data_IF_594873445334
#
_entry.id   IF_594873445334
#
_cell.length_a   1.000
_cell.length_b   1.000
_cell.length_c   1.000
_cell.angle_alpha   90.00
_cell.angle_beta   90.00
_cell.angle_gamma   90.00
#
_symmetry.space_group_name_H-M   'P 1'
#
loop_
_entity.id
_entity.type
_entity.pdbx_description
1 polymer ?
#
# COMPACT_ATOMS: atom_id res chain seq x y z
N UNK A 1 43.35 -30.96 31.88
CA UNK A 1 42.65 -29.57 31.66
C UNK A 1 43.25 -28.69 30.91
N UNK A 2 42.52 -28.52 29.68
CA UNK A 2 42.84 -27.85 28.14
C UNK A 2 43.03 -26.21 29.05
N UNK A 3 44.39 -25.42 28.18
CA UNK A 3 44.59 -24.05 28.73
C UNK A 3 43.50 -22.89 28.00
N UNK A 4 43.00 -22.36 28.64
CA UNK A 4 42.23 -21.45 28.19
C UNK A 4 42.87 -20.74 26.78
N UNK A 5 43.84 -20.97 26.42
CA UNK A 5 44.88 -20.43 25.58
C UNK A 5 43.98 -21.51 24.01
N UNK A 6 43.86 -23.04 24.39
CA UNK A 6 43.27 -23.72 23.71
C UNK A 6 41.82 -23.96 23.20
N UNK A 7 40.99 -23.26 24.49
CA UNK A 7 39.69 -23.44 23.98
C UNK A 7 39.20 -22.13 22.76
N UNK A 8 39.96 -21.25 23.63
CA UNK A 8 40.07 -20.01 22.60
C UNK A 8 40.40 -20.08 21.25
N UNK A 9 41.13 -21.13 20.68
CA UNK A 9 41.45 -21.27 19.32
C UNK A 9 40.58 -22.64 18.60
N UNK A 10 40.05 -22.82 19.47
CA UNK A 10 38.89 -23.92 19.28
C UNK A 10 37.52 -22.98 18.68
N UNK A 11 37.10 -22.42 19.46
CA UNK A 11 36.48 -21.45 19.31
C UNK A 11 36.58 -20.35 17.94
N UNK A 12 37.93 -20.26 18.18
CA UNK A 12 38.06 -19.21 16.64
C UNK A 12 37.59 -19.79 15.36
N UNK A 13 38.66 -21.53 15.60
CA UNK A 13 37.90 -22.47 14.09
C UNK A 13 36.26 -22.53 14.29
N UNK A 14 35.85 -23.09 15.16
CA UNK A 14 34.53 -22.70 14.53
C UNK A 14 34.06 -22.10 14.46
N UNK A 15 34.20 -20.62 14.41
CA UNK A 15 33.43 -19.31 14.34
C UNK A 15 34.06 -19.25 12.74
N UNK A 16 35.56 -19.50 12.65
CA UNK A 16 35.76 -19.34 11.10
C UNK A 16 34.57 -20.62 10.23
N UNK A 17 34.78 -21.43 10.68
CA UNK A 17 34.09 -22.78 9.94
C UNK A 17 32.40 -22.42 9.74
N UNK A 18 31.75 -21.50 11.10
CA UNK A 18 30.46 -21.28 10.48
C UNK A 18 29.64 -19.81 9.41
N UNK A 19 31.06 -19.26 9.46
CA UNK A 19 31.07 -18.11 8.69
C UNK A 19 31.52 -18.25 7.05
N UNK A 20 32.39 -19.28 6.78
CA UNK A 20 32.29 -20.08 5.53
C UNK A 20 31.70 -21.07 5.22
N UNK A 21 30.68 -21.62 5.90
CA UNK A 21 29.69 -22.27 5.62
C UNK A 21 28.01 -21.59 5.19
N UNK A 22 28.22 -20.34 5.75
CA UNK A 22 27.31 -19.00 5.23
C UNK A 22 27.60 -18.70 4.38
N UNK A 23 29.41 -18.43 4.15
CA UNK A 23 29.61 -17.94 2.83
C UNK A 23 29.33 -18.68 1.33
N UNK A 24 29.31 -19.96 1.46
CA UNK A 24 28.83 -20.98 0.68
C UNK A 24 27.40 -20.76 0.44
N UNK A 25 26.63 -21.00 1.11
CA UNK A 25 25.27 -20.59 1.35
C UNK A 25 24.98 -19.10 -0.01
N UNK A 26 25.16 -18.37 0.36
CA UNK A 26 24.63 -17.06 0.16
C UNK A 26 25.53 -17.03 -1.45
N UNK A 27 26.44 -17.83 -1.80
CA UNK A 27 26.91 -17.75 -3.38
C UNK A 27 26.13 -18.77 -4.29
N UNK A 28 25.55 -19.96 -3.45
CA UNK A 28 25.08 -20.84 -4.60
C UNK A 28 23.34 -20.61 -4.50
N UNK A 29 22.52 -19.55 -4.02
CA UNK A 29 21.53 -19.56 -3.78
C UNK A 29 20.65 -18.73 -5.21
N UNK A 30 20.99 -18.10 -5.96
CA UNK A 30 20.86 -16.85 -6.69
C UNK A 30 21.03 -17.97 -7.84
N UNK A 31 22.39 -18.93 -8.09
CA UNK A 31 22.46 -19.53 -9.27
C UNK A 31 21.28 -20.47 -8.95
N UNK A 32 20.77 -20.93 -8.83
CA UNK A 32 19.65 -22.38 -8.19
C UNK A 32 18.21 -21.52 -9.00
N UNK A 33 18.20 -20.46 -7.99
CA UNK A 33 16.74 -19.58 -8.30
C UNK A 33 16.95 -19.41 -10.02
N UNK A 34 18.23 -18.42 -10.70
CA UNK A 34 18.20 -18.45 -12.14
C UNK A 34 18.00 -19.28 -12.89
N UNK A 35 18.86 -20.90 -12.49
CA UNK A 35 18.01 -21.55 -13.19
C UNK A 35 16.89 -22.41 -13.23
N UNK A 36 16.47 -21.71 -12.08
CA UNK A 36 15.01 -22.67 -12.08
C UNK A 36 13.95 -21.99 -12.82
N UNK A 37 14.30 -20.52 -12.83
CA UNK A 37 13.53 -19.51 -13.30
C UNK A 37 13.83 -19.77 -15.12
N UNK A 38 14.66 -20.18 -15.68
CA UNK A 38 15.08 -20.13 -17.05
C UNK A 38 14.39 -21.45 -17.67
N UNK A 39 14.33 -22.33 -16.68
CA UNK A 39 13.85 -23.51 -17.25
C UNK A 39 12.33 -23.69 -17.68
N UNK A 40 11.53 -22.74 -16.39
CA UNK A 40 10.29 -22.85 -16.72
C UNK A 40 9.88 -21.54 -17.78
N UNK A 41 10.61 -20.65 -17.95
CA UNK A 41 10.62 -19.51 -19.18
C UNK A 41 10.66 -20.25 -20.37
N UNK A 42 11.41 -20.98 -20.08
CA UNK A 42 11.90 -22.54 -21.75
C UNK A 42 10.04 -23.37 -22.07
N UNK A 43 9.49 -23.82 -21.01
CA UNK A 43 8.80 -24.49 -20.67
C UNK A 43 7.74 -23.53 -21.14
N UNK A 44 6.94 -22.55 -20.78
CA UNK A 44 6.12 -21.64 -21.09
C UNK A 44 6.21 -21.67 -22.89
N UNK A 45 7.42 -20.72 -23.06
CA UNK A 45 7.63 -20.56 -24.77
C UNK A 45 7.50 -21.68 -25.23
N UNK A 46 7.77 -22.91 -25.15
CA UNK A 46 7.63 -23.99 -25.61
C UNK A 46 6.49 -24.39 -25.63
N UNK A 47 5.69 -24.14 -24.75
CA UNK A 47 4.25 -24.72 -24.74
C UNK A 47 3.29 -23.58 -25.81
N UNK A 48 3.55 -21.94 -25.66
CA UNK A 48 2.83 -21.30 -26.40
C UNK A 48 3.42 -21.88 -27.94
N UNK A 49 4.75 -21.84 -28.42
CA UNK A 49 4.76 -21.97 -30.00
C UNK A 49 4.06 -23.56 -30.22
N UNK A 50 4.07 -24.59 -29.31
CA UNK A 50 3.15 -25.76 -29.89
C UNK A 50 2.15 -25.57 -29.74
N UNK A 51 0.96 -24.68 -29.02
CA UNK A 51 -0.21 -24.53 -29.29
C UNK A 51 -0.57 -23.81 -30.19
N UNK A 52 0.17 -22.58 -30.59
CA UNK A 52 0.49 -21.78 -31.95
C UNK A 52 0.40 -22.93 -32.72
N UNK A 53 1.34 -23.44 -33.18
CA UNK A 53 1.66 -24.69 -34.44
C UNK A 53 0.96 -25.60 -34.37
N UNK A 54 -0.13 -26.03 -33.71
CA UNK A 54 -1.08 -27.38 -33.83
C UNK A 54 -2.51 -26.82 -34.34
N UNK A 55 -2.49 -26.03 -34.19
CA UNK A 55 -4.00 -25.15 -34.35
C UNK A 55 -4.25 -24.82 -35.49
N UNK A 56 -3.41 -25.17 -36.87
CA UNK A 56 -3.38 -25.00 -38.17
C UNK A 56 -3.79 -25.99 -38.94
N UNK A 57 -4.95 -26.42 -39.02
CA UNK A 57 -4.99 -27.38 -40.73
C UNK A 57 -6.32 -27.19 -41.09
N UNK A 58 -5.87 -26.39 -42.45
CA UNK A 58 -6.68 -26.01 -43.32
C UNK A 58 -8.09 -26.14 -43.19
N UNK A 59 -8.92 -24.74 -43.46
CA UNK A 59 -10.29 -24.21 -44.15
C UNK A 59 -9.82 -23.41 -45.57
N UNK A 60 -10.05 -24.06 -46.63
CA UNK A 60 -10.02 -22.94 -47.75
C UNK A 60 -11.56 -22.42 -47.78
N UNK A 61 -11.54 -21.14 -47.70
CA UNK A 61 -12.24 -20.14 -47.40
C UNK A 61 -13.04 -19.71 -49.14
N UNK A 62 -13.82 -20.38 -49.70
CA UNK A 62 -14.57 -19.67 -51.02
C UNK A 62 -15.21 -18.31 -50.83
N UNK A 63 -14.72 -17.19 -51.17
CA UNK A 63 -15.61 -16.03 -51.42
C UNK A 63 -16.85 -15.88 -52.11
N UNK A 64 -17.83 -15.98 -51.57
CA UNK A 64 -19.21 -15.52 -52.01
C UNK A 64 -19.70 -14.56 -51.28
N UNK A 65 -19.72 -13.42 -52.22
CA UNK A 65 -20.01 -11.90 -51.98
C UNK A 65 -21.36 -11.78 -51.71
N UNK A 66 -21.79 -11.50 -50.60
CA UNK A 66 -23.46 -10.45 -50.14
C UNK A 66 -23.43 -9.81 -48.89
N UNK A 67 -23.87 -8.39 -49.52
CA UNK A 67 -23.41 -7.45 -48.64
C UNK A 67 -24.99 -7.69 -48.15
N UNK A 68 -25.11 -7.18 -46.57
CA UNK A 68 -26.29 -7.16 -45.47
C UNK A 68 -25.66 -6.21 -44.67
N UNK A 69 -25.94 -5.32 -44.75
CA UNK A 69 -25.57 -4.00 -43.53
C UNK A 69 -27.04 -4.29 -42.14
N UNK A 70 -26.13 -5.00 -41.16
CA UNK A 70 -26.66 -5.22 -39.91
C UNK A 70 -26.18 -4.61 -38.97
N UNK A 71 -26.41 -3.03 -38.67
CA UNK A 71 -26.21 -2.32 -37.66
C UNK A 71 -26.05 -2.95 -36.27
N UNK A 72 -24.96 -3.42 -36.24
CA UNK A 72 -24.69 -3.93 -34.75
C UNK A 72 -24.35 -2.53 -33.66
N UNK A 73 -25.68 -2.66 -33.04
CA UNK A 73 -25.81 -1.64 -31.49
C UNK A 73 -24.50 -1.85 -30.66
N UNK A 74 -23.54 -1.74 -31.29
CA UNK A 74 -22.47 -1.77 -30.12
C UNK A 74 -22.72 -1.19 -28.51
N UNK A 75 -23.63 -1.36 -27.91
CA UNK A 75 -23.64 -1.02 -26.56
C UNK A 75 -22.25 -0.86 -26.14
N UNK A 76 -22.07 0.13 -25.77
CA UNK A 76 -20.11 0.16 -25.33
C UNK A 76 -20.23 -0.86 -24.10
N UNK A 77 -19.28 -1.99 -24.11
CA UNK A 77 -19.16 -2.53 -22.51
C UNK A 77 -18.68 -1.91 -21.69
N UNK A 78 -18.99 -1.93 -20.91
CA UNK A 78 -18.29 -1.23 -19.41
C UNK A 78 -17.39 -1.22 -19.11
N UNK A 79 -16.60 -0.69 -19.36
CA UNK A 79 -14.92 -1.11 -19.62
C UNK A 79 -13.79 -0.90 -18.01
N UNK A 80 -14.99 -0.37 -17.29
CA UNK A 80 -14.04 -0.25 -15.96
C UNK A 80 -14.09 -0.99 -14.66
N UNK A 81 -12.38 -1.71 -14.74
CA UNK A 81 -11.99 -2.72 -14.53
C UNK A 81 -13.15 -3.04 -12.79
N UNK A 82 -13.20 -2.19 -12.53
CA UNK A 82 -13.84 -1.69 -10.46
C UNK A 82 -15.35 -2.37 -10.58
N UNK A 83 -16.24 -2.04 -11.91
CA UNK A 83 -17.66 -2.28 -12.02
C UNK A 83 -18.16 -3.32 -11.36
N UNK A 84 -17.54 -4.73 -11.03
CA UNK A 84 -18.03 -5.70 -10.64
C UNK A 84 -17.77 -6.05 -8.83
N UNK A 85 -17.35 -4.92 -8.36
CA UNK A 85 -16.62 -4.62 -6.73
C UNK A 85 -17.69 -3.89 -5.94
N UNK A 86 -17.87 -4.48 -5.12
CA UNK A 86 -18.85 -3.59 -4.16
C UNK A 86 -17.86 -2.39 -3.55
N UNK A 87 -18.52 -1.18 -2.99
CA UNK A 87 -18.17 0.05 -2.97
C UNK A 87 -17.66 -0.12 -1.57
N UNK A 88 -17.11 0.71 -0.89
CA UNK A 88 -15.99 0.16 0.70
C UNK A 88 -17.46 1.02 1.22
N UNK A 89 -18.08 0.66 2.42
CA UNK A 89 -19.22 0.84 3.47
C UNK A 89 -18.33 2.88 3.83
N UNK A 90 -18.54 3.63 4.26
CA UNK A 90 -17.82 4.60 4.96
C UNK A 90 -18.12 4.79 6.33
N UNK A 91 -19.10 3.84 6.44
CA UNK A 91 -19.81 3.92 7.66
C UNK A 91 -20.06 2.57 8.42
N UNK A 92 -19.60 2.49 10.10
CA UNK A 92 -19.80 1.28 10.95
C UNK A 92 -21.20 0.84 10.62
N UNK A 93 -21.55 -0.29 10.51
CA UNK A 93 -23.11 -1.31 11.00
C UNK A 93 -23.65 -1.21 12.03
N UNK A 94 -22.95 -1.30 13.19
CA UNK A 94 -23.23 -0.50 14.89
C UNK A 94 -22.29 0.56 15.22
N UNK A 95 -22.73 1.84 15.68
CA UNK A 95 -21.60 2.75 16.80
C UNK A 95 -20.89 1.93 17.90
N UNK A 96 -20.11 2.38 17.68
CA UNK A 96 -18.78 1.97 18.89
C UNK A 96 -18.99 2.88 20.04
N UNK A 97 -19.09 2.28 21.25
CA UNK A 97 -19.35 2.89 22.61
C UNK A 97 -18.37 4.24 22.75
N UNK A 98 -19.09 5.25 23.57
CA UNK A 98 -18.29 6.61 23.65
C UNK A 98 -17.13 6.91 23.80
N UNK A 99 -16.29 6.11 24.02
CA UNK A 99 -15.06 5.74 24.38
C UNK A 99 -14.72 4.28 24.14
N UNK A 100 -13.17 4.18 23.62
CA UNK A 100 -12.96 2.83 23.67
C UNK A 100 -11.17 2.95 24.50
N UNK A 101 -10.45 1.95 24.24
CA UNK A 101 -9.25 2.11 25.07
C UNK A 101 -8.42 1.00 23.59
N UNK A 102 -7.47 2.14 22.68
CA UNK A 102 -6.57 1.36 22.32
C UNK A 102 -5.26 0.91 22.69
N UNK A 103 -4.70 -0.04 21.93
CA UNK A 103 -3.30 -0.70 21.95
C UNK A 103 -2.31 -0.18 21.13
N UNK A 104 -1.14 0.20 21.20
CA UNK A 104 -0.28 0.44 20.95
C UNK A 104 1.12 -0.43 20.83
N UNK A 105 1.61 -0.97 20.35
CA UNK A 105 2.79 -1.96 20.72
C UNK A 105 4.01 -1.84 19.75
N UNK A 106 5.01 -1.46 21.16
CA UNK A 106 6.63 -0.78 20.88
C UNK A 106 6.81 -2.00 19.18
N UNK A 107 7.31 -1.51 18.32
CA UNK A 107 7.87 -2.19 17.22
C UNK A 107 8.79 -1.41 16.37
N UNK A 108 9.96 -2.35 16.38
CA UNK A 108 11.28 -1.76 15.85
C UNK A 108 11.76 -0.02 16.50
N UNK A 109 12.84 0.35 15.41
CA UNK A 109 13.45 1.37 15.90
C UNK A 109 12.47 2.59 15.07
N UNK A 110 12.14 3.61 15.54
CA UNK A 110 11.43 4.59 15.34
C UNK A 110 12.50 5.58 14.47
N UNK A 111 11.18 6.38 13.20
CA UNK A 111 12.26 7.01 12.01
C UNK A 111 12.32 7.95 12.89
N UNK A 112 11.37 8.52 13.52
CA UNK A 112 11.06 9.36 14.12
C UNK A 112 10.85 9.55 15.57
N UNK A 113 11.27 9.56 16.97
CA UNK A 113 11.05 9.20 17.82
C UNK A 113 9.96 10.39 18.71
N UNK A 114 8.56 9.14 18.48
CA UNK A 114 7.47 10.59 19.28
C UNK A 114 6.82 9.75 20.58
N UNK A 115 7.62 8.42 20.94
CA UNK A 115 6.89 7.95 22.14
C UNK A 115 5.42 7.21 21.55
N UNK A 116 4.67 6.48 22.34
CA UNK A 116 3.22 5.98 21.91
C UNK A 116 2.02 7.11 22.68
N UNK A 117 1.48 6.97 21.48
CA UNK A 117 -0.25 7.38 21.37
C UNK A 117 -0.50 6.85 23.21
N UNK A 118 -1.19 8.07 23.68
CA UNK A 118 -2.27 7.61 25.32
C UNK A 118 -3.54 7.12 24.70
N UNK A 119 -3.60 5.86 24.74
CA UNK A 119 -5.11 4.51 24.17
C UNK A 119 -6.16 5.03 25.55
N UNK A 120 -6.43 5.01 26.64
CA UNK A 120 -7.21 5.33 27.56
C UNK A 120 -8.07 6.43 27.11
N UNK A 121 -9.63 5.92 27.15
CA UNK A 121 -10.49 6.84 26.92
C UNK A 121 -10.78 7.55 25.39
N UNK A 122 -10.51 6.98 24.85
CA UNK A 122 -9.86 7.54 23.32
C UNK A 122 -11.45 7.78 23.06
N UNK A 123 -11.89 8.67 22.54
CA UNK A 123 -13.39 9.43 22.02
C UNK A 123 -13.49 8.60 20.75
N UNK A 124 -14.65 8.10 20.51
CA UNK A 124 -15.51 7.66 19.45
C UNK A 124 -16.26 8.45 18.37
N UNK A 125 -16.10 9.56 19.24
CA UNK A 125 -17.54 10.47 18.60
C UNK A 125 -17.06 12.01 17.76
N UNK A 126 -17.40 12.77 16.20
CA UNK A 126 -17.03 13.84 15.39
C UNK A 126 -15.95 13.72 14.54
N UNK A 127 -15.08 14.48 14.04
CA UNK A 127 -14.00 14.04 13.26
C UNK A 127 -13.28 15.01 13.56
N UNK A 128 -11.79 15.09 12.75
CA UNK A 128 -10.75 15.99 13.09
C UNK A 128 -10.21 16.31 12.35
N UNK A 129 -10.04 17.56 11.53
CA UNK A 129 -9.22 17.77 10.38
C UNK A 129 -7.73 17.74 10.78
N UNK A 130 -6.96 17.37 9.91
CA UNK A 130 -5.91 17.70 9.82
C UNK A 130 -4.86 17.95 8.21
N UNK A 131 -4.48 19.72 8.07
CA UNK A 131 -4.34 20.24 6.79
C UNK A 131 -2.31 19.58 6.72
N UNK A 132 -1.82 18.97 5.63
CA UNK A 132 -0.97 19.09 5.60
C UNK A 132 -0.50 19.91 4.13
N UNK A 133 0.27 21.19 4.77
CA UNK A 133 1.20 21.88 3.67
C UNK A 133 1.97 20.90 2.92
N UNK A 134 1.73 21.33 2.02
CA UNK A 134 2.18 20.33 0.82
C UNK A 134 3.39 21.25 -0.03
N UNK A 135 4.45 20.72 -0.73
CA UNK A 135 4.99 21.35 -2.13
C UNK A 135 3.90 21.44 -2.99
N UNK A 136 3.13 20.67 -3.60
CA UNK A 136 1.96 21.05 -4.33
C UNK A 136 1.11 22.40 -4.17
N UNK A 137 0.66 21.94 -2.82
CA UNK A 137 -0.65 22.99 -2.19
C UNK A 137 -0.63 22.05 -0.97
N UNK A 138 -2.21 22.56 -0.32
CA UNK A 138 -2.77 22.00 0.71
C UNK A 138 -3.47 20.52 0.21
N UNK A 139 -3.40 20.24 1.49
CA UNK A 139 -4.14 18.45 1.61
C UNK A 139 -5.05 18.50 2.88
N UNK A 140 -5.98 18.81 2.79
CA UNK A 140 -6.89 18.65 4.04
C UNK A 140 -7.76 17.46 4.06
N UNK A 141 -7.38 16.32 5.12
CA UNK A 141 -7.98 15.53 5.85
C UNK A 141 -8.91 15.40 6.74
N UNK A 142 -10.32 14.93 6.66
CA UNK A 142 -11.49 15.01 7.62
C UNK A 142 -10.94 13.61 8.22
N UNK A 143 -11.01 13.34 9.45
CA UNK A 143 -11.11 11.78 10.12
C UNK A 143 -11.46 11.51 11.09
N UNK A 144 -12.41 10.54 10.33
CA UNK A 144 -13.35 9.84 11.40
C UNK A 144 -13.24 9.10 12.54
N UNK A 145 -13.78 9.43 13.92
CA UNK A 145 -13.31 8.90 14.68
C UNK A 145 -14.79 7.43 14.58
N UNK A 146 -15.21 8.20 14.28
CA UNK A 146 -16.60 7.02 14.55
C UNK A 146 -16.45 5.53 13.80
N UNK A 147 -15.31 5.82 12.85
CA UNK A 147 -15.12 4.44 12.16
C UNK A 147 -14.01 3.75 12.82
N UNK A 148 -12.74 5.04 12.94
CA UNK A 148 -11.47 4.09 13.36
C UNK A 148 -10.84 4.89 14.71
N UNK A 149 -11.20 4.78 15.80
CA UNK A 149 -10.84 5.93 16.25
C UNK A 149 -9.20 5.75 17.02
N UNK A 150 -9.03 4.09 17.60
CA UNK A 150 -7.52 4.56 17.51
C UNK A 150 -6.54 4.97 16.33
N UNK A 151 -6.66 4.41 15.07
CA UNK A 151 -6.02 5.43 13.85
C UNK A 151 -6.06 6.55 14.24
N UNK A 152 -7.49 7.42 14.36
CA UNK A 152 -7.21 8.77 14.24
C UNK A 152 -6.30 9.13 15.20
N UNK A 153 -6.05 8.09 17.01
CA UNK A 153 -5.92 9.20 17.97
C UNK A 153 -4.56 8.83 17.95
N UNK A 154 -3.47 7.94 16.83
CA UNK A 154 -2.35 7.13 16.66
C UNK A 154 -2.04 8.78 15.21
N UNK A 155 -2.76 8.91 14.56
CA UNK A 155 -2.40 10.41 13.33
C UNK A 155 -2.25 11.50 14.28
N UNK A 156 -3.45 11.99 14.75
CA UNK A 156 -2.94 13.02 15.74
C UNK A 156 -1.95 13.33 16.50
N UNK A 157 -1.89 12.44 17.10
CA UNK A 157 -0.39 11.89 18.20
C UNK A 157 0.36 12.24 17.43
N UNK A 158 1.06 11.81 15.89
CA UNK A 158 1.73 11.70 14.80
C UNK A 158 2.25 13.16 14.48
N UNK A 159 1.02 13.91 14.01
CA UNK A 159 0.90 15.37 13.65
C UNK A 159 0.82 15.83 14.97
N UNK A 160 0.90 16.31 16.25
CA UNK A 160 1.27 16.86 17.06
C UNK A 160 2.23 16.72 17.99
N UNK A 161 3.09 15.77 17.43
CA UNK A 161 4.53 15.75 17.52
C UNK A 161 5.78 16.14 16.77
N UNK A 162 5.10 16.38 15.44
CA UNK A 162 5.70 16.95 14.39
C UNK A 162 6.60 16.06 13.40
N UNK A 163 5.81 14.72 13.41
CA UNK A 163 6.33 13.65 13.01
C UNK A 163 5.99 13.77 11.43
N UNK A 164 5.49 13.80 10.15
CA UNK A 164 5.12 14.21 9.46
C UNK A 164 6.02 15.41 8.46
N UNK A 165 6.48 16.23 9.64
CA UNK A 165 6.94 16.95 8.87
C UNK A 165 8.83 17.24 8.33
N UNK A 166 8.69 18.03 7.62
CA UNK A 166 9.70 17.64 6.25
C UNK A 166 9.77 16.22 5.73
N UNK A 167 8.42 15.41 5.19
CA UNK A 167 8.78 14.61 5.09
C UNK A 167 8.41 14.15 3.82
N UNK A 168 8.55 12.66 2.77
CA UNK A 168 8.39 12.92 1.20
C UNK A 168 7.06 11.52 1.36
N UNK A 169 5.77 11.96 0.83
CA UNK A 169 5.26 11.11 -0.33
C UNK A 169 5.46 10.41 -1.19
N UNK A 170 6.30 8.86 -0.57
CA UNK A 170 7.53 8.06 -1.54
C UNK A 170 6.92 7.24 -2.73
N UNK A 171 5.39 7.16 -2.85
CA UNK A 171 5.13 6.20 -3.81
C UNK A 171 3.87 6.38 -4.03
N UNK A 172 3.50 6.45 -5.49
CA UNK A 172 2.10 7.42 -6.30
C UNK A 172 1.87 5.74 -7.16
N UNK A 173 0.29 5.24 -7.29
CA UNK A 173 0.12 4.49 -8.39
C UNK A 173 -0.68 5.17 -9.11
N UNK A 174 -1.05 4.44 -10.53
CA UNK A 174 -1.28 5.50 -11.66
C UNK A 174 -2.06 4.34 -12.30
N UNK A 175 -2.12 3.16 -11.69
CA UNK A 175 -3.18 1.87 -12.77
C UNK A 175 -4.67 2.26 -12.50
N UNK A 176 -5.38 1.69 -13.69
CA UNK A 176 -6.94 1.72 -14.06
C UNK A 176 -7.84 1.02 -12.55
N UNK A 177 -6.91 0.25 -11.35
CA UNK A 177 -7.16 -0.36 -10.49
C UNK A 177 -7.28 0.24 -9.26
N UNK A 178 -6.50 1.40 -9.55
CA UNK A 178 -5.33 1.50 -7.85
C UNK A 178 -5.15 2.95 -8.18
N UNK A 179 -5.65 3.94 -7.76
CA UNK A 179 -4.95 5.53 -7.66
C UNK A 179 -4.52 6.03 -6.52
N UNK A 180 -3.30 5.74 -6.17
CA UNK A 180 -3.21 6.67 -4.71
C UNK A 180 -1.68 6.65 -4.60
N UNK A 181 -1.82 8.37 -3.66
CA UNK A 181 -0.63 8.86 -2.92
C UNK A 181 0.00 8.21 -1.74
N UNK A 182 0.90 7.22 -1.48
CA UNK A 182 1.36 6.87 -0.17
C UNK A 182 2.38 8.12 0.47
N UNK A 183 1.94 8.29 1.85
CA UNK A 183 2.81 8.79 2.49
C UNK A 183 3.32 8.55 4.03
N UNK A 184 3.87 9.36 4.88
CA UNK A 184 3.52 9.25 6.04
C UNK A 184 5.01 7.94 6.66
N UNK A 185 5.89 7.78 5.87
CA UNK A 185 7.35 7.42 6.47
C UNK A 185 8.38 8.63 6.28
N UNK A 186 9.03 9.43 7.26
CA UNK A 186 9.93 10.19 7.33
C UNK A 186 11.10 9.55 6.76
N UNK A 187 11.82 8.34 6.68
CA UNK A 187 12.94 8.03 5.96
C UNK A 187 12.73 7.95 4.26
N UNK A 188 11.47 8.29 3.78
CA UNK A 188 10.86 8.21 2.47
C UNK A 188 11.23 6.88 1.39
N UNK A 189 11.90 5.81 1.86
CA UNK A 189 11.67 4.41 1.45
C UNK A 189 11.05 3.66 1.56
N UNK A 190 9.77 3.50 2.25
CA UNK A 190 8.19 2.68 2.54
C UNK A 190 8.77 1.97 3.24
N UNK A 191 9.66 1.81 4.41
CA UNK A 191 9.96 0.79 5.18
C UNK A 191 10.17 1.40 6.44
N UNK A 192 10.07 2.79 6.91
CA UNK A 192 10.24 3.60 7.97
C UNK A 192 8.75 3.80 8.98
N UNK A 193 8.73 3.92 10.06
CA UNK A 193 7.48 3.58 11.27
C UNK A 193 7.87 4.37 12.05
N UNK A 194 6.47 4.76 12.82
CA UNK A 194 6.87 5.73 14.51
C UNK A 194 7.39 4.58 15.75
N UNK A 195 8.11 3.57 15.31
CA UNK A 195 8.56 3.12 16.51
C UNK A 195 7.42 2.14 17.40
N UNK A 196 6.13 2.15 16.40
CA UNK A 196 4.86 1.28 17.26
C UNK A 196 4.20 0.68 16.02
N UNK A 197 3.59 -0.50 16.30
CA UNK A 197 2.20 -0.83 15.76
C UNK A 197 0.79 -0.82 16.47
N UNK A 198 -0.40 -0.62 15.64
CA UNK A 198 -1.77 -0.60 16.02
C UNK A 198 -2.64 -1.77 15.05
N UNK A 199 -3.47 -2.57 15.84
CA UNK A 199 -4.46 -3.19 15.25
C UNK A 199 -4.86 -2.50 13.72
N UNK A 200 -5.83 -3.58 13.21
CA UNK A 200 -6.27 -2.97 12.08
C UNK A 200 -7.96 -2.35 12.80
N UNK A 201 -8.64 -1.56 12.12
CA UNK A 201 -9.92 -1.49 12.57
C UNK A 201 -10.86 -1.50 11.37
N UNK A 202 -11.91 -0.46 11.24
CA UNK A 202 -12.50 -0.68 9.93
C UNK A 202 -12.24 -0.30 8.55
N UNK A 203 -12.65 -1.39 7.83
CA UNK A 203 -13.57 -2.33 7.41
C UNK A 203 -13.41 -3.79 8.28
N UNK A 204 -12.19 -3.47 8.64
CA UNK A 204 -11.46 -5.03 8.70
C UNK A 204 -11.90 -5.85 9.89
N UNK A 205 -12.40 -5.17 11.19
CA UNK A 205 -13.50 -6.23 11.91
C UNK A 205 -14.39 -6.03 12.37
N UNK A 206 -15.15 -5.47 10.85
CA UNK A 206 -16.91 -5.70 10.77
C UNK A 206 -16.57 -6.85 9.82
N UNK A 207 -15.50 -7.70 9.10
CA UNK A 207 -16.07 -8.35 7.81
C UNK A 207 -14.80 -9.53 8.41
N UNK A 208 -15.76 -10.77 7.72
CA UNK A 208 -14.67 -12.42 7.94
C UNK A 208 -14.16 -12.32 6.09
N UNK A 209 -14.61 -11.97 5.67
CA UNK A 209 -13.56 -11.86 4.15
C UNK A 209 -13.06 -10.57 4.22
N UNK A 210 -11.46 -10.98 4.53
CA UNK A 210 -10.45 -9.78 4.32
C UNK A 210 -9.74 -9.94 2.58
N UNK A 211 -10.38 -10.66 2.13
CA UNK A 211 -9.67 -10.92 0.69
C UNK A 211 -10.31 -10.55 -0.94
N UNK A 212 -11.71 -10.65 -0.32
CA UNK A 212 -12.44 -10.04 -1.41
C UNK A 212 -12.19 -8.66 -1.73
N UNK A 213 -11.54 -7.79 -3.03
CA UNK A 213 -11.24 -7.32 -3.57
C UNK A 213 -12.83 -5.83 -2.82
N UNK A 214 -12.95 -4.55 -2.57
CA UNK A 214 -13.74 -3.79 -2.82
C UNK A 214 -13.12 -2.61 -3.06
N UNK A 215 -14.29 -1.75 -3.38
CA UNK A 215 -13.77 -0.16 -3.89
C UNK A 215 -14.13 0.72 -3.01
N UNK A 216 -12.40 1.31 -3.02
CA UNK A 216 -12.19 2.15 -1.86
C UNK A 216 -12.38 3.51 -2.75
N UNK A 217 -13.39 4.13 -2.86
CA UNK A 217 -13.60 5.16 -3.66
C UNK A 217 -12.74 6.81 -3.55
N UNK A 218 -12.46 7.26 -4.90
CA UNK A 218 -12.12 8.32 -4.90
C UNK A 218 -12.14 9.13 -3.65
N UNK A 219 -11.05 10.09 -2.84
CA UNK A 219 -11.57 10.87 -1.67
C UNK A 219 -11.00 10.35 -0.38
N UNK A 220 -11.06 8.54 -0.37
CA UNK A 220 -11.18 7.79 0.72
C UNK A 220 -9.80 7.89 1.43
N UNK A 221 -9.43 7.69 2.84
CA UNK A 221 -7.86 8.05 3.27
C UNK A 221 -7.89 6.26 4.29
N UNK A 222 -6.84 6.35 4.00
CA UNK A 222 -7.20 4.11 4.55
C UNK A 222 -5.39 4.22 4.72
N UNK A 223 -5.30 3.34 6.32
CA UNK A 223 -3.62 2.93 6.16
C UNK A 223 -2.86 1.92 5.90
N UNK A 224 -1.64 2.41 5.00
CA UNK A 224 -0.83 1.37 4.39
C UNK A 224 -0.48 0.52 5.88
N UNK A 225 -0.04 -0.96 5.04
CA UNK A 225 0.11 -2.00 6.38
C UNK A 225 0.98 -2.73 5.70
N UNK A 226 1.91 -3.58 6.60
CA UNK A 226 2.87 -4.83 6.32
C UNK A 226 1.87 -6.45 6.19
N UNK A 227 0.91 -6.25 6.66
CA UNK A 227 0.24 -7.43 7.05
C UNK A 227 -1.05 -7.25 8.07
N UNK A 228 -1.75 -8.22 8.47
CA UNK A 228 -3.01 -7.86 9.70
C UNK A 228 -2.33 -7.40 10.60
N UNK A 229 -3.10 -6.24 11.53
CA UNK A 229 -2.65 -5.85 12.72
C UNK A 229 -1.29 -4.95 12.50
N UNK A 230 -0.82 -4.15 11.53
CA UNK A 230 0.66 -3.69 11.40
C UNK A 230 0.79 -2.28 10.54
N UNK A 231 -0.30 -1.36 11.36
CA UNK A 231 -0.78 0.07 10.97
C UNK A 231 0.24 0.68 11.75
N UNK A 232 0.91 1.37 11.09
CA UNK A 232 2.06 2.46 12.04
C UNK A 232 1.95 4.09 11.60
N UNK A 233 3.03 4.88 10.87
CA UNK A 233 2.51 6.28 10.58
C UNK A 233 2.39 6.27 8.83
N UNK A 234 2.67 5.05 8.26
CA UNK A 234 1.84 5.44 6.40
C UNK A 234 0.37 5.38 6.45
N UNK A 235 0.14 6.13 5.59
CA UNK A 235 -1.17 5.70 5.04
C UNK A 235 -1.75 6.89 3.55
N UNK A 236 -2.56 6.02 2.72
CA UNK A 236 -2.72 6.44 1.35
C UNK A 236 -3.75 6.98 1.29
N UNK A 237 -3.90 8.11 0.26
CA UNK A 237 -4.64 8.98 -0.15
C UNK A 237 -5.58 8.64 -1.42
N UNK A 238 -6.83 8.64 -1.46
CA UNK A 238 -7.27 7.09 -2.79
C UNK A 238 -7.63 8.63 -3.45
N UNK A 239 -6.63 8.99 -5.04
CA UNK A 239 -7.07 10.41 -5.95
C UNK A 239 -7.99 9.94 -7.08
N UNK A 240 -7.96 8.27 -7.23
CA UNK A 240 -8.90 7.52 -8.20
C UNK A 240 -10.12 6.65 -6.71
N UNK A 241 -10.69 5.55 -7.45
CA UNK A 241 -11.11 4.66 -7.30
C UNK A 241 -9.63 3.54 -7.01
N UNK A 242 -10.15 2.76 -6.44
CA UNK A 242 -9.10 1.61 -5.78
C UNK A 242 -9.44 0.72 -5.71
N UNK A 243 -9.40 -0.65 -6.03
CA UNK A 243 -9.94 -1.77 -5.79
C UNK A 243 -9.02 -2.46 -5.15
N UNK A 244 -8.94 -2.78 -3.52
CA UNK A 244 -8.69 -2.90 -2.54
C UNK A 244 -9.34 -4.31 -2.13
N UNK A 245 -8.49 -5.39 -1.15
CA UNK A 245 -8.96 -5.85 -0.21
C UNK A 245 -9.26 -5.08 1.16
N UNK A 246 -10.35 -5.36 2.09
CA UNK A 246 -10.87 -4.31 2.99
C UNK A 246 -9.82 -4.89 4.37
N UNK A 247 -8.61 -4.73 3.90
CA UNK A 247 -7.74 -4.85 5.09
C UNK A 247 -6.90 -4.05 5.26
N UNK A 248 -7.81 -3.01 4.92
CA UNK A 248 -6.83 -1.35 5.40
C UNK A 248 -8.20 -0.52 5.67
N UNK A 249 -7.26 -0.31 7.16
CA UNK A 249 -8.07 0.66 7.70
C UNK A 249 -8.62 2.07 7.30
N UNK A 250 -9.84 1.89 6.44
CA UNK A 250 -10.48 3.75 6.61
C UNK A 250 -10.40 4.18 7.44
N UNK A 251 -10.40 5.49 7.74
CA UNK A 251 -10.49 6.22 8.73
C UNK A 251 -10.52 8.19 8.48
N UNK A 252 -11.08 8.48 7.08
CA UNK A 252 -11.65 9.86 6.54
C UNK A 252 -11.61 9.65 5.48
N UNK A 253 -11.78 10.99 4.95
CA UNK A 253 -11.90 11.73 3.61
C UNK A 253 -10.88 12.68 3.41
N UNK A 254 -10.73 13.15 2.35
CA UNK A 254 -9.81 14.18 1.36
C UNK A 254 -10.78 15.28 1.07
N UNK A 255 -10.78 16.48 1.64
CA UNK A 255 -12.01 17.63 1.09
C UNK A 255 -11.44 18.16 -0.03
N UNK A 256 -12.73 18.86 -1.06
CA UNK A 256 -12.34 18.99 -2.48
C UNK A 256 -11.00 20.06 -2.60
N UNK A 257 -10.45 20.89 -1.58
CA UNK A 257 -9.00 21.22 -2.21
C UNK A 257 -7.90 20.22 -2.08
N UNK A 258 -7.66 19.13 -1.15
CA UNK A 258 -6.97 18.41 -1.23
C UNK A 258 -7.34 17.67 -2.21
N UNK A 259 -8.30 17.32 -2.97
CA UNK A 259 -8.72 16.79 -3.96
C UNK A 259 -8.05 17.34 -5.26
N UNK A 260 -8.26 18.38 -5.26
CA UNK A 260 -7.49 19.74 -6.12
C UNK A 260 -6.05 19.44 -6.57
N UNK A 261 -5.73 19.70 -5.27
CA UNK A 261 -3.89 18.88 -5.06
C UNK A 261 -3.51 17.79 -5.40
N UNK A 262 -3.67 16.87 -5.03
CA UNK A 262 -3.94 15.39 -5.35
C UNK A 262 -4.08 15.11 -7.41
N UNK A 263 -5.09 15.86 -7.58
CA UNK A 263 -5.08 16.12 -9.11
C UNK A 263 -3.85 16.13 -9.67
N UNK A 264 -3.69 17.47 -9.75
CA UNK A 264 -2.35 17.95 -10.22
C UNK A 264 -1.21 17.64 -9.75
N UNK A 265 -0.93 16.90 -8.80
CA UNK A 265 0.27 15.81 -7.90
C UNK A 265 -0.38 14.55 -9.52
N UNK A 266 -0.95 14.09 -9.33
CA UNK A 266 -1.25 13.10 -10.46
C UNK A 266 -0.88 13.44 -12.05
N UNK A 267 -1.52 14.40 -12.29
CA UNK A 267 -0.69 14.96 -13.60
C UNK A 267 0.47 15.21 -14.58
N UNK A 268 1.69 15.10 -13.32
CA UNK A 268 2.60 14.96 -13.25
C UNK A 268 3.19 13.77 -13.09
N UNK A 269 2.83 12.50 -13.25
CA UNK A 269 2.71 11.46 -13.15
C UNK A 269 4.08 10.58 -12.37
N UNK A 270 4.51 9.72 -12.70
CA UNK A 270 5.78 8.96 -12.17
C UNK A 270 7.01 9.18 -12.56
N UNK A 271 8.26 9.14 -12.24
CA UNK A 271 9.73 8.97 -12.41
C UNK A 271 9.36 8.21 -13.40
N UNK A 272 10.71 8.56 -14.34
CA UNK A 272 10.93 7.67 -15.68
C UNK A 272 10.86 6.11 -15.56
N UNK A 273 11.83 6.07 -14.76
CA UNK A 273 11.69 4.68 -14.38
C UNK A 273 10.69 3.25 -13.88
N UNK A 274 9.87 4.11 -13.29
CA UNK A 274 8.29 3.57 -12.39
C UNK A 274 7.30 3.80 -13.41
N UNK A 275 7.34 4.88 -14.42
CA UNK A 275 5.75 4.94 -15.18
C UNK A 275 5.69 3.89 -16.39
N UNK A 276 6.37 3.35 -16.62
CA UNK A 276 6.09 1.79 -17.05
C UNK A 276 5.10 0.51 -16.43
N UNK A 277 5.52 0.82 -15.17
CA UNK A 277 4.70 -0.39 -13.84
C UNK A 277 3.40 -0.06 -13.49
N UNK A 278 3.48 1.72 -13.47
CA UNK A 278 2.12 2.53 -12.48
C UNK A 278 2.55 2.78 -11.66
N UNK A 279 3.33 2.48 -10.86
CA UNK A 279 4.14 2.07 -9.24
C UNK A 279 5.58 3.11 -9.16
N UNK A 280 5.15 4.05 -8.35
CA UNK A 280 6.83 4.43 -8.23
C UNK A 280 6.96 5.82 -7.27
N UNK A 281 7.70 6.61 -7.24
CA UNK A 281 7.61 7.93 -6.55
C UNK A 281 7.26 9.02 -7.78
N UNK A 282 6.23 9.78 -6.99
CA UNK A 282 5.73 10.93 -8.00
C UNK A 282 7.01 11.60 -8.99
N UNK A 283 6.86 12.22 -9.87
CA UNK A 283 7.99 12.75 -11.09
C UNK A 283 8.14 14.06 -9.98
N UNK A 284 7.24 14.63 -9.74
CA UNK A 284 7.78 15.77 -9.22
C UNK A 284 7.70 15.24 -7.63
N UNK A 285 8.81 15.47 -6.77
CA UNK A 285 8.73 15.49 -5.54
C UNK A 285 7.59 16.25 -4.19
N UNK A 286 7.19 15.26 -3.45
CA UNK A 286 5.69 15.64 -3.14
C UNK A 286 6.20 15.84 -1.40
N UNK A 287 6.23 17.01 -0.98
CA UNK A 287 7.18 16.94 0.30
C UNK A 287 5.85 17.47 1.13
N UNK A 288 5.41 16.73 2.65
CA UNK A 288 4.90 17.70 3.39
C UNK A 288 5.73 18.84 4.19
N UNK A 289 5.53 19.78 4.32
CA UNK A 289 6.02 20.83 4.68
C UNK A 289 5.91 20.75 6.78
N UNK A 290 4.94 20.65 6.76
CA UNK A 290 4.04 20.61 7.90
C UNK A 290 2.60 20.07 7.68
N UNK A 291 2.25 19.56 9.06
CA UNK A 291 1.22 18.77 9.45
C UNK A 291 0.40 19.47 10.57
N UNK A 292 -0.43 19.80 10.54
CA UNK A 292 -1.43 20.83 11.17
C UNK A 292 -2.86 19.90 11.84
N UNK A 293 -3.16 19.67 13.22
CA UNK A 293 -4.09 20.00 13.24
C UNK A 293 -5.11 21.00 13.23
N UNK A 294 -6.48 21.10 12.50
CA UNK A 294 -7.04 22.28 12.59
C UNK A 294 -8.34 21.95 12.97
N UNK A 295 -8.52 22.90 14.35
CA UNK A 295 -10.29 23.20 14.35
C UNK A 295 -11.37 23.73 13.61
#
# INVERSE_FOLDING_TARGET
>A
VSSNKQRGKDALKELEGALNARDRKEKTQPLTVVLIAAVVLVAIVGGIYWAATYNNEDEEVVAEDQATSESADETPENTDPLADFETLATERAEALPPTVTCTYNEDGDPAKDVGLPDGENVSTEGTVTVELDTSAGPIGMELDRSVAPCTVNAIVHLVENDYYDDTVCHRMTTGDTLQVLQCGDPTGTGSGGPGFQFDNEFPTDETEDTSTPVVYERGTIAMANAGPNTNGSQFFLNYGDGGLPPAYTYFGQINDEGLATLDSIAETGLEPQSAPAGDGAPAEEVRINEAQVVE
#
